data_IF_347113379032
#
_entry.id   IF_347113379032
#
_cell.length_a   1.000
_cell.length_b   1.000
_cell.length_c   1.000
_cell.angle_alpha   90.00
_cell.angle_beta   90.00
_cell.angle_gamma   90.00
#
_symmetry.space_group_name_H-M   'P 1'
#
loop_
_entity.id
_entity.type
_entity.pdbx_description
1 polymer ?
#
# COMPACT_ATOMS: atom_id res chain seq x y z
N UNK A 1 27.98 43.91 -55.70
CA UNK A 1 27.88 42.28 -56.07
C UNK A 1 28.60 40.65 -54.48
N UNK A 2 29.70 41.73 -54.10
CA UNK A 2 30.03 41.42 -53.04
C UNK A 2 29.42 40.95 -51.76
N UNK A 3 28.61 41.84 -50.98
CA UNK A 3 27.97 41.55 -49.51
C UNK A 3 27.29 40.90 -49.65
N UNK A 4 26.21 40.98 -50.42
CA UNK A 4 25.14 40.33 -50.85
C UNK A 4 25.22 38.53 -51.11
N UNK A 5 26.49 38.25 -51.37
CA UNK A 5 26.80 36.23 -51.24
C UNK A 5 27.53 36.24 -50.48
N UNK A 6 28.01 37.17 -49.85
CA UNK A 6 28.33 37.01 -48.57
C UNK A 6 27.50 36.36 -47.35
N UNK A 7 26.47 37.19 -47.44
CA UNK A 7 25.04 37.71 -46.77
C UNK A 7 24.14 36.15 -46.79
N UNK A 8 24.43 35.58 -48.15
CA UNK A 8 23.72 34.43 -48.64
C UNK A 8 24.06 33.35 -48.52
N UNK A 9 25.86 33.14 -48.41
CA UNK A 9 26.39 32.22 -48.48
C UNK A 9 26.55 32.18 -46.46
N UNK A 10 26.49 33.36 -45.27
CA UNK A 10 26.25 32.60 -44.06
C UNK A 10 24.82 32.29 -44.02
N UNK A 11 23.79 32.74 -44.16
CA UNK A 11 22.66 32.31 -43.88
C UNK A 11 22.71 31.25 -45.18
N UNK A 12 22.88 30.49 -45.68
CA UNK A 12 23.09 29.47 -45.97
C UNK A 12 23.41 28.52 -44.99
N UNK A 13 25.22 28.69 -44.53
CA UNK A 13 25.56 27.82 -43.46
C UNK A 13 24.75 27.47 -42.53
N UNK A 14 24.45 28.92 -41.87
CA UNK A 14 23.64 28.78 -40.58
C UNK A 14 22.31 27.60 -41.13
N UNK A 15 21.00 27.94 -41.73
CA UNK A 15 19.98 27.20 -42.16
C UNK A 15 20.57 25.52 -41.84
N UNK A 16 21.87 25.28 -42.48
CA UNK A 16 22.30 24.03 -42.69
C UNK A 16 23.03 23.32 -41.50
N UNK A 17 23.32 24.64 -40.25
CA UNK A 17 23.67 24.03 -39.25
C UNK A 17 22.50 24.10 -38.77
N UNK A 18 21.57 24.79 -38.35
CA UNK A 18 20.61 24.26 -37.65
C UNK A 18 19.69 23.47 -38.15
N UNK A 19 19.68 23.01 -39.50
CA UNK A 19 19.25 21.99 -40.07
C UNK A 19 19.77 20.07 -39.49
N UNK A 20 20.98 20.80 -39.58
CA UNK A 20 22.32 19.50 -39.46
C UNK A 20 21.61 19.02 -37.37
N UNK A 21 21.97 20.58 -36.41
CA UNK A 21 21.23 20.13 -34.86
C UNK A 21 19.99 19.89 -35.03
N UNK A 22 18.93 19.78 -35.74
CA UNK A 22 17.29 19.35 -35.61
C UNK A 22 17.60 17.85 -35.85
N UNK A 23 17.94 17.67 -37.36
CA UNK A 23 18.30 16.24 -37.89
C UNK A 23 18.99 15.47 -36.58
N UNK A 24 19.87 15.55 -35.92
CA UNK A 24 20.90 15.34 -34.82
C UNK A 24 20.08 15.01 -33.36
N UNK A 25 19.56 15.85 -33.01
CA UNK A 25 18.80 16.01 -31.76
C UNK A 25 16.94 15.64 -32.16
N UNK A 26 16.82 15.08 -33.03
CA UNK A 26 15.18 14.70 -33.39
C UNK A 26 14.75 13.25 -33.85
N UNK A 27 16.13 12.69 -33.64
CA UNK A 27 15.98 11.24 -33.59
C UNK A 27 16.14 10.21 -32.62
N UNK A 28 14.48 10.08 -32.54
CA UNK A 28 14.25 9.24 -30.91
C UNK A 28 14.55 7.77 -31.58
N UNK A 29 15.45 7.06 -30.37
CA UNK A 29 16.18 5.92 -30.42
C UNK A 29 14.73 4.99 -30.47
N UNK A 30 15.07 4.02 -31.46
CA UNK A 30 13.95 3.37 -31.96
C UNK A 30 13.82 1.91 -30.29
N UNK A 31 12.35 1.34 -29.95
CA UNK A 31 12.59 1.35 -28.82
C UNK A 31 13.15 -0.32 -29.17
N UNK A 32 14.33 0.27 -27.71
CA UNK A 32 15.27 -1.31 -27.60
C UNK A 32 14.60 -2.44 -26.99
N UNK A 33 14.81 -3.65 -27.36
CA UNK A 33 14.08 -4.52 -26.83
C UNK A 33 15.26 -5.37 -25.88
N UNK A 34 15.90 -5.63 -24.82
CA UNK A 34 16.60 -5.97 -24.15
C UNK A 34 16.03 -7.08 -24.02
N UNK A 35 17.13 -8.50 -23.92
CA UNK A 35 17.06 -9.39 -23.72
C UNK A 35 18.26 -9.94 -22.41
N UNK A 36 17.53 -10.69 -21.59
CA UNK A 36 18.18 -11.17 -19.77
C UNK A 36 17.75 -12.22 -19.44
N UNK A 37 18.88 -12.99 -19.42
CA UNK A 37 18.76 -14.26 -18.83
C UNK A 37 18.44 -14.20 -17.21
N UNK A 38 19.12 -13.29 -16.31
CA UNK A 38 19.29 -12.61 -15.12
C UNK A 38 18.82 -10.92 -15.38
N UNK A 39 18.86 -10.98 -13.95
CA UNK A 39 18.76 -9.30 -13.77
C UNK A 39 19.29 -9.53 -12.46
N UNK A 40 20.47 -8.86 -11.73
CA UNK A 40 20.47 -8.64 -10.55
C UNK A 40 20.90 -7.14 -10.39
N UNK A 41 19.78 -6.18 -9.69
CA UNK A 41 20.06 -5.00 -9.54
C UNK A 41 19.57 -4.77 -7.80
N UNK A 42 19.79 -2.95 -7.29
CA UNK A 42 19.02 -2.98 -6.04
C UNK A 42 17.99 -2.58 -6.32
N UNK A 43 17.48 -2.10 -7.56
CA UNK A 43 15.57 -1.63 -7.89
C UNK A 43 15.92 -1.71 -9.30
N UNK A 44 14.34 -1.44 -9.64
CA UNK A 44 14.17 -1.66 -10.80
C UNK A 44 12.65 -0.67 -10.76
N UNK A 45 12.51 0.50 -11.54
CA UNK A 45 12.08 1.15 -11.89
C UNK A 45 11.03 1.07 -13.12
N UNK A 46 9.46 0.46 -13.07
CA UNK A 46 8.83 1.14 -14.58
C UNK A 46 8.42 2.05 -14.53
N UNK A 47 8.22 3.21 -15.49
CA UNK A 47 7.86 4.58 -15.76
C UNK A 47 7.34 4.38 -16.77
N UNK A 48 6.32 5.48 -17.26
CA UNK A 48 5.69 6.11 -18.14
C UNK A 48 6.78 7.10 -19.42
N UNK A 49 6.49 7.19 -20.35
CA UNK A 49 7.30 8.23 -21.07
C UNK A 49 7.70 9.58 -20.61
N UNK A 50 6.71 10.27 -20.02
CA UNK A 50 6.29 11.20 -19.00
C UNK A 50 7.64 11.23 -18.06
N UNK A 51 7.82 9.81 -17.59
CA UNK A 51 8.53 9.79 -16.29
C UNK A 51 7.89 9.84 -15.19
N UNK A 52 6.61 9.28 -15.10
CA UNK A 52 5.89 8.93 -13.84
C UNK A 52 6.07 7.53 -14.11
N UNK A 53 6.17 7.35 -12.52
CA UNK A 53 6.48 5.80 -12.13
C UNK A 53 5.15 4.96 -12.29
N UNK A 54 5.27 3.92 -12.63
CA UNK A 54 3.94 2.93 -12.03
C UNK A 54 4.34 1.83 -11.22
N UNK A 55 5.24 1.58 -10.93
CA UNK A 55 6.19 0.14 -10.31
C UNK A 55 7.29 0.66 -9.93
N UNK A 56 7.72 0.31 -8.84
CA UNK A 56 9.09 0.42 -8.38
C UNK A 56 9.40 -1.22 -7.85
N UNK A 57 10.22 -1.85 -8.14
CA UNK A 57 10.56 -3.25 -7.11
C UNK A 57 12.19 -2.79 -6.72
N UNK A 58 12.18 -3.11 -5.06
CA UNK A 58 13.15 -2.55 -4.70
C UNK A 58 14.04 -3.44 -3.49
N UNK A 59 15.03 -3.77 -3.38
CA UNK A 59 15.67 -4.02 -2.30
C UNK A 59 15.11 -3.41 -0.71
N UNK A 60 15.92 -3.89 0.28
CA UNK A 60 15.36 -3.14 1.34
C UNK A 60 16.64 -1.60 1.37
N UNK A 61 17.86 -1.56 0.81
CA UNK A 61 18.52 -0.45 0.61
C UNK A 61 18.24 0.72 0.03
N UNK A 62 17.61 0.21 -0.84
CA UNK A 62 16.66 1.25 -2.07
C UNK A 62 15.42 1.15 -2.01
N UNK A 63 14.73 1.10 -0.69
CA UNK A 63 13.49 1.11 -1.04
C UNK A 63 12.74 2.52 -1.23
N UNK A 64 12.08 3.08 -1.24
CA UNK A 64 11.60 4.24 -1.71
C UNK A 64 10.85 4.92 -0.68
N UNK A 65 10.68 6.42 -0.68
CA UNK A 65 9.30 6.91 0.31
C UNK A 65 8.11 6.73 -0.18
N UNK A 66 7.27 7.61 0.16
CA UNK A 66 5.74 7.20 -0.09
C UNK A 66 5.52 8.41 -1.79
N UNK A 67 4.98 7.54 -2.57
CA UNK A 67 4.26 8.65 -3.55
C UNK A 67 2.93 9.43 -3.57
N UNK A 68 2.55 10.78 -3.50
CA UNK A 68 1.39 11.53 -3.53
C UNK A 68 2.07 12.77 -4.87
N UNK A 69 1.14 12.28 -5.63
CA UNK A 69 1.02 13.36 -7.07
C UNK A 69 2.07 13.30 -7.71
N UNK A 70 3.13 12.29 -7.93
CA UNK A 70 4.21 12.89 -8.51
C UNK A 70 5.25 13.03 -7.67
N UNK A 71 5.58 13.39 -6.04
CA UNK A 71 5.84 13.69 -4.82
C UNK A 71 6.65 12.10 -4.24
N UNK A 72 7.70 12.02 -4.15
CA UNK A 72 8.31 11.24 -3.30
C UNK A 72 8.79 12.40 -2.18
N UNK A 73 7.72 11.21 -0.68
CA UNK A 73 7.53 11.83 0.42
C UNK A 73 9.26 11.15 1.25
N UNK A 74 9.81 11.24 2.60
CA UNK A 74 10.48 10.56 2.98
C UNK A 74 9.94 10.07 4.09
N UNK A 75 10.75 8.42 3.93
CA UNK A 75 9.32 7.58 4.98
C UNK A 75 11.16 6.70 5.70
N UNK A 76 11.91 7.57 6.62
CA UNK A 76 12.48 7.29 6.92
C UNK A 76 12.31 5.69 8.35
N UNK A 77 11.26 5.57 8.77
CA UNK A 77 10.37 3.80 9.33
C UNK A 77 10.43 3.17 8.08
N UNK A 78 10.31 3.42 6.88
CA UNK A 78 10.54 2.06 5.39
C UNK A 78 11.89 1.81 5.77
N UNK A 79 12.30 1.60 6.54
CA UNK A 79 14.18 0.88 6.34
C UNK A 79 14.27 -0.38 6.44
N UNK A 80 13.61 -0.94 7.02
CA UNK A 80 13.23 -2.31 7.33
C UNK A 80 12.67 -3.80 6.75
N UNK A 81 12.06 -2.96 5.21
CA UNK A 81 11.70 -4.01 4.28
C UNK A 81 12.18 -3.59 3.01
N UNK A 82 12.19 -5.03 2.24
CA UNK A 82 12.55 -4.56 0.45
C UNK A 82 11.00 -4.88 0.07
N UNK A 83 10.72 -5.13 -0.82
CA UNK A 83 9.35 -4.96 -1.74
C UNK A 83 9.02 -4.42 -3.48
N UNK A 84 7.95 -4.56 -3.79
CA UNK A 84 7.34 -3.96 -4.81
C UNK A 84 5.98 -2.94 -4.28
N UNK A 85 6.30 -1.57 -4.80
CA UNK A 85 5.28 -0.43 -4.92
C UNK A 85 4.65 -0.26 -6.06
N UNK A 86 2.84 -0.34 -6.21
CA UNK A 86 2.36 0.14 -7.30
C UNK A 86 1.75 1.70 -7.18
N UNK A 87 2.11 2.51 -8.42
CA UNK A 87 1.63 3.54 -8.55
C UNK A 87 0.65 4.10 -9.71
N UNK A 88 -0.01 4.72 -9.21
CA UNK A 88 -1.56 5.10 -10.54
C UNK A 88 -0.80 6.20 -11.47
N UNK A 89 -1.84 6.40 -12.22
CA UNK A 89 -1.60 7.52 -12.96
C UNK A 89 -1.40 8.69 -12.83
N UNK A 90 -1.67 9.41 -11.30
CA UNK A 90 -1.36 10.73 -10.79
C UNK A 90 -0.11 10.68 -9.92
N UNK A 91 1.15 9.27 -10.47
CA UNK A 91 2.54 9.49 -9.25
C UNK A 91 1.68 9.38 -8.10
N UNK A 92 0.70 8.52 -7.19
CA UNK A 92 0.47 8.28 -6.32
C UNK A 92 0.16 7.19 -6.09
N UNK A 93 1.09 6.50 -4.93
CA UNK A 93 1.23 4.98 -4.23
C UNK A 93 0.10 4.46 -3.83
N UNK A 94 -0.22 3.37 -4.78
CA UNK A 94 -1.99 2.47 -3.96
C UNK A 94 -1.82 1.36 -3.95
N UNK A 95 -0.67 0.56 -3.26
CA UNK A 95 -0.50 0.05 -2.79
C UNK A 95 0.66 -0.53 -2.98
N UNK A 96 0.92 -2.39 -2.81
CA UNK A 96 2.70 -2.50 -2.92
C UNK A 96 2.84 -3.62 -2.33
N UNK A 97 3.49 -4.52 -2.04
CA UNK A 97 4.05 -5.87 -1.70
C UNK A 97 5.50 -5.58 -1.00
N UNK A 98 5.19 -4.97 0.30
CA UNK A 98 6.39 -5.46 1.44
C UNK A 98 6.54 -6.85 2.37
N UNK A 99 7.91 -7.14 2.29
CA UNK A 99 8.41 -8.10 2.67
C UNK A 99 9.95 -8.16 4.09
N UNK A 100 9.90 -8.59 4.61
CA UNK A 100 11.08 -8.61 5.39
C UNK A 100 11.33 -10.09 6.32
N UNK A 101 12.06 -10.51 6.71
CA UNK A 101 12.28 -11.72 7.34
C UNK A 101 14.20 -11.52 7.58
N UNK A 102 13.81 -12.15 9.42
CA UNK A 102 15.36 -11.98 9.86
C UNK A 102 15.19 -12.45 11.45
N UNK A 103 16.30 -13.26 11.86
CA UNK A 103 16.84 -13.87 13.40
C UNK A 103 17.19 -13.12 14.07
N UNK A 104 17.31 -12.12 14.79
CA UNK A 104 18.10 -11.26 15.44
C UNK A 104 19.01 -12.22 16.49
N UNK A 105 20.39 -11.35 17.00
CA UNK A 105 21.22 -12.08 17.27
C UNK A 105 20.73 -12.78 18.31
N UNK A 106 19.67 -11.88 19.40
CA UNK A 106 18.99 -12.15 20.53
C UNK A 106 17.67 -13.18 20.45
N UNK A 107 17.94 -13.80 19.46
CA UNK A 107 17.40 -15.05 18.69
C UNK A 107 15.50 -14.51 18.59
N UNK A 108 15.39 -13.47 18.31
CA UNK A 108 14.27 -12.56 17.95
C UNK A 108 13.84 -12.53 16.20
N UNK A 109 12.56 -13.48 16.14
CA UNK A 109 12.36 -13.46 14.82
C UNK A 109 11.26 -12.79 14.56
N UNK A 110 11.08 -11.30 13.28
CA UNK A 110 11.15 -10.77 12.41
C UNK A 110 10.57 -11.14 10.85
N UNK A 111 9.68 -11.49 11.09
CA UNK A 111 9.34 -12.21 9.70
C UNK A 111 7.80 -11.24 9.49
N UNK A 112 7.59 -11.38 8.01
CA UNK A 112 6.41 -10.48 7.18
C UNK A 112 6.00 -10.03 6.04
N UNK A 113 5.08 -10.84 5.12
CA UNK A 113 4.76 -10.48 4.13
C UNK A 113 3.33 -9.64 4.28
N UNK A 114 3.29 -8.14 3.28
CA UNK A 114 1.84 -7.60 3.16
C UNK A 114 1.98 -7.12 1.72
N UNK A 115 0.82 -7.80 1.24
CA UNK A 115 0.56 -7.05 -0.24
C UNK A 115 -1.36 -6.43 -0.10
N UNK A 116 -1.30 -5.20 -0.20
CA UNK A 116 -1.72 -4.15 -0.15
C UNK A 116 -2.45 -3.60 -1.15
N UNK A 117 -3.42 -3.60 -1.20
CA UNK A 117 -4.16 -2.25 -2.50
C UNK A 117 -5.14 -1.28 -1.30
N UNK A 118 -4.76 0.11 -2.03
CA UNK A 118 -5.19 1.31 -1.48
C UNK A 118 -6.19 1.30 -2.05
N UNK A 119 -7.27 2.54 -1.14
CA UNK A 119 -8.35 2.97 -1.88
C UNK A 119 -7.63 4.22 -2.35
N UNK A 120 -8.12 4.84 -3.64
CA UNK A 120 -7.60 5.98 -4.21
C UNK A 120 -7.43 7.02 -3.10
N UNK A 121 -5.82 7.48 -3.37
CA UNK A 121 -5.65 8.53 -2.68
C UNK A 121 -5.90 8.41 -1.09
N UNK A 122 -5.93 7.33 -0.38
CA UNK A 122 -6.43 6.56 0.53
C UNK A 122 -5.19 5.58 0.58
N UNK A 123 -5.66 4.79 2.23
CA UNK A 123 -5.07 3.78 2.79
C UNK A 123 -5.71 1.79 2.14
N UNK A 124 -5.32 1.35 2.52
CA UNK A 124 -5.48 -0.20 2.31
C UNK A 124 -7.17 -0.63 2.24
N UNK A 125 -7.56 -0.88 1.47
CA UNK A 125 -8.79 -1.20 1.07
C UNK A 125 -8.85 -2.81 0.80
N UNK A 126 -7.66 -3.45 0.98
CA UNK A 126 -7.66 -4.62 0.78
C UNK A 126 -6.18 -5.07 1.04
N UNK A 127 -6.09 -6.50 1.96
CA UNK A 127 -4.37 -6.69 2.50
C UNK A 127 -4.52 -8.08 2.26
N UNK A 128 -3.31 -8.73 1.76
CA UNK A 128 -3.08 -10.17 2.35
C UNK A 128 -2.01 -10.24 3.20
N UNK A 129 -1.72 -10.33 4.55
CA UNK A 129 -0.94 -10.57 5.37
C UNK A 129 -0.33 -11.47 5.64
N UNK A 130 1.04 -12.12 5.92
CA UNK A 130 1.40 -13.01 6.90
C UNK A 130 2.70 -12.11 7.71
N UNK A 131 2.55 -12.38 9.46
CA UNK A 131 3.54 -12.35 10.37
C UNK A 131 4.06 -13.34 10.84
N UNK A 132 4.89 -13.09 11.20
CA UNK A 132 5.56 -14.59 12.16
C UNK A 132 6.47 -14.24 12.98
N UNK A 133 6.72 -14.53 14.38
CA UNK A 133 7.68 -14.39 15.22
C UNK A 133 7.59 -15.98 16.12
N UNK A 134 8.56 -15.57 17.46
CA UNK A 134 8.99 -16.90 18.20
C UNK A 134 7.21 -16.95 18.83
N UNK A 135 6.44 -16.46 18.96
CA UNK A 135 5.33 -16.46 20.02
C UNK A 135 3.78 -16.46 19.50
N UNK A 136 3.83 -15.32 18.12
CA UNK A 136 2.53 -15.53 17.35
C UNK A 136 2.96 -15.65 16.00
N UNK A 137 1.99 -15.68 14.99
CA UNK A 137 2.03 -16.72 13.50
C UNK A 137 0.49 -15.95 13.18
N UNK A 138 0.75 -14.58 12.00
CA UNK A 138 -0.78 -14.49 11.52
C UNK A 138 -0.84 -14.81 9.81
N UNK A 139 -2.00 -15.25 9.56
CA UNK A 139 -2.25 -14.66 8.49
C UNK A 139 -3.50 -14.76 8.19
N UNK A 140 -4.03 -13.80 7.16
CA UNK A 140 -4.50 -13.13 7.40
C UNK A 140 -5.10 -12.41 5.49
N UNK A 141 -6.57 -12.46 5.13
CA UNK A 141 -7.37 -11.67 4.16
C UNK A 141 -7.92 -10.50 5.00
N UNK A 142 -7.68 -9.13 4.56
CA UNK A 142 -8.62 -8.18 5.29
C UNK A 142 -9.23 -6.95 4.06
N UNK A 143 -10.65 -7.07 4.59
CA UNK A 143 -10.84 -5.96 3.48
C UNK A 143 -11.61 -4.96 4.50
N UNK A 144 -11.16 -3.20 4.28
CA UNK A 144 -11.82 -2.39 4.92
C UNK A 144 -12.46 -1.38 4.24
N UNK A 145 -13.86 -0.70 4.67
CA UNK A 145 -14.34 0.48 4.22
C UNK A 145 -13.31 1.31 4.84
N UNK A 146 -12.61 1.75 3.75
CA UNK A 146 -11.78 3.29 3.80
C UNK A 146 -12.39 4.51 3.80
N UNK A 147 -12.39 5.82 4.26
CA UNK A 147 -13.00 6.64 4.24
C UNK A 147 -12.76 7.33 2.43
N UNK A 148 -13.52 8.35 1.84
CA UNK A 148 -13.25 9.02 0.68
C UNK A 148 -12.41 9.77 1.19
N UNK A 149 -11.23 9.97 0.04
CA UNK A 149 -10.09 11.35 0.20
C UNK A 149 -10.39 12.44 0.84
N UNK A 150 -11.75 13.04 -0.16
CA UNK A 150 -12.25 13.95 0.48
C UNK A 150 -12.88 14.60 1.94
N UNK A 151 -13.44 13.38 2.58
CA UNK A 151 -13.88 13.37 3.75
C UNK A 151 -12.57 13.25 4.85
N UNK A 152 -11.62 12.83 4.50
CA UNK A 152 -10.54 12.15 5.74
C UNK A 152 -9.55 12.27 4.76
N UNK A 153 -8.44 13.18 4.57
CA UNK A 153 -7.64 12.62 3.49
C UNK A 153 -6.37 12.41 4.25
N UNK A 154 -5.10 11.98 3.72
CA UNK A 154 -4.23 11.57 4.49
C UNK A 154 -3.48 12.78 5.58
N UNK A 155 -3.28 13.61 5.21
CA UNK A 155 -3.29 14.91 5.73
C UNK A 155 -4.00 14.49 7.65
N UNK A 156 -5.78 14.63 6.87
CA UNK A 156 -6.67 14.40 8.74
C UNK A 156 -5.80 13.06 9.10
N UNK A 157 -5.56 12.26 8.63
CA UNK A 157 -4.91 10.98 9.33
C UNK A 157 -4.10 11.37 10.00
N UNK A 158 -2.91 11.95 9.53
CA UNK A 158 -1.35 12.40 10.62
C UNK A 158 -2.16 13.29 11.16
N UNK A 159 -2.45 13.95 11.18
CA UNK A 159 -3.21 15.16 12.28
C UNK A 159 -4.21 14.29 13.68
N UNK A 160 -4.63 13.32 13.26
CA UNK A 160 -5.43 12.71 14.43
C UNK A 160 -4.56 12.04 15.08
N UNK A 161 -3.38 11.54 14.49
CA UNK A 161 -2.60 10.64 14.96
C UNK A 161 -1.70 11.72 15.93
N UNK A 162 -1.51 12.66 15.39
CA UNK A 162 -0.74 14.02 16.16
C UNK A 162 -1.76 14.41 17.71
N UNK A 163 -2.79 14.64 17.25
CA UNK A 163 -4.31 15.29 17.86
C UNK A 163 -4.32 14.11 19.50
N UNK A 164 -4.40 12.64 18.96
CA UNK A 164 -4.37 11.58 19.68
C UNK A 164 -3.38 11.61 20.68
N UNK A 165 -2.03 12.08 20.32
CA UNK A 165 -0.99 11.37 21.23
C UNK A 165 -0.77 12.48 22.28
N UNK A 166 -1.15 13.79 21.66
CA UNK A 166 -1.03 15.00 22.75
C UNK A 166 -2.42 14.59 23.73
N UNK A 167 -3.32 14.00 23.94
CA UNK A 167 -4.54 13.79 24.83
C UNK A 167 -3.78 12.91 25.67
N UNK A 168 -4.28 12.97 27.07
CA UNK A 168 -4.48 12.06 28.20
C UNK A 168 -4.63 10.95 27.84
N UNK A 169 -4.22 10.00 28.65
CA UNK A 169 -4.70 8.41 27.61
C UNK A 169 -6.00 7.80 28.10
N UNK A 170 -6.68 8.55 28.75
CA UNK A 170 -7.92 8.00 29.45
C UNK A 170 -9.06 8.99 28.41
N UNK A 171 -8.67 10.07 27.71
CA UNK A 171 -9.58 10.47 26.80
C UNK A 171 -9.37 10.46 25.44
N UNK A 172 -8.10 9.40 24.69
CA UNK A 172 -7.74 9.14 23.90
C UNK A 172 -8.91 8.51 22.96
N UNK A 173 -9.48 7.14 23.52
CA UNK A 173 -10.28 6.44 23.42
C UNK A 173 -11.47 7.25 23.27
N UNK A 174 -11.97 7.97 23.80
CA UNK A 174 -13.10 8.86 23.22
C UNK A 174 -12.89 9.70 22.26
N UNK A 175 -11.70 10.54 21.75
CA UNK A 175 -11.37 11.03 20.69
C UNK A 175 -11.77 10.39 19.30
N UNK A 176 -11.11 8.58 19.37
CA UNK A 176 -10.95 7.65 18.60
C UNK A 176 -12.65 7.10 18.68
N UNK A 177 -13.69 7.14 18.72
CA UNK A 177 -14.84 6.91 18.79
C UNK A 177 -15.67 8.16 18.10
N UNK A 178 -15.13 9.14 18.77
CA UNK A 178 -15.98 10.52 17.86
C UNK A 178 -15.54 10.82 16.07
N UNK A 179 -14.42 10.01 16.12
CA UNK A 179 -13.63 9.84 14.64
C UNK A 179 -14.66 9.12 14.06
N UNK A 180 -14.50 7.47 14.60
CA UNK A 180 -15.11 6.69 13.81
C UNK A 180 -16.99 6.76 13.91
N UNK A 181 -17.59 7.25 14.93
CA UNK A 181 -19.01 7.80 14.57
C UNK A 181 -19.11 8.75 13.57
N UNK A 182 -18.18 9.55 13.21
CA UNK A 182 -18.40 10.39 12.47
C UNK A 182 -17.84 9.81 10.57
N UNK A 183 -17.62 8.43 10.88
CA UNK A 183 -17.61 8.08 9.77
C UNK A 183 -15.34 8.26 9.07
N UNK A 184 -15.00 8.85 9.90
CA UNK A 184 -13.58 9.29 9.55
C UNK A 184 -12.63 8.75 9.61
N UNK A 185 -13.11 7.16 10.42
CA UNK A 185 -11.87 5.93 10.31
C UNK A 185 -12.10 5.16 9.54
N UNK A 186 -11.15 4.73 8.77
CA UNK A 186 -11.18 2.94 8.30
C UNK A 186 -11.88 2.07 9.16
N UNK A 187 -12.57 1.21 8.99
CA UNK A 187 -13.23 0.03 9.70
C UNK A 187 -13.57 -1.50 8.89
N UNK A 188 -12.42 -2.17 9.27
CA UNK A 188 -13.19 -3.44 8.87
C UNK A 188 -13.89 -4.33 8.95
N UNK A 189 -14.23 -4.74 7.58
CA UNK A 189 -15.75 -5.38 7.42
C UNK A 189 -15.59 -7.03 7.26
N UNK A 190 -14.57 -7.29 6.65
CA UNK A 190 -14.07 -8.50 6.67
C UNK A 190 -12.73 -8.88 6.99
N UNK A 191 -12.76 -9.87 7.83
CA UNK A 191 -11.40 -11.05 8.06
C UNK A 191 -11.63 -12.45 7.74
N UNK A 192 -10.84 -12.73 7.35
CA UNK A 192 -10.68 -13.74 7.05
C UNK A 192 -9.28 -14.42 7.47
N UNK A 193 -9.20 -15.67 8.54
CA UNK A 193 -7.46 -15.87 8.76
C UNK A 193 -7.41 -16.83 10.40
N UNK A 194 -6.38 -17.03 10.48
CA UNK A 194 -6.28 -17.67 11.78
C UNK A 194 -6.24 -16.48 13.13
N UNK A 195 -6.85 -16.91 14.23
CA UNK A 195 -6.65 -16.27 15.76
C UNK A 195 -5.05 -16.06 16.30
N UNK A 196 -5.27 -15.72 17.39
CA UNK A 196 -4.61 -15.89 18.64
C UNK A 196 -4.40 -16.91 19.09
N UNK A 197 -5.67 -17.57 19.01
CA UNK A 197 -5.85 -19.25 19.47
C UNK A 197 -5.59 -20.52 18.77
N UNK A 198 -5.08 -19.79 17.48
CA UNK A 198 -4.95 -20.66 16.68
C UNK A 198 -6.57 -21.90 16.13
N UNK A 199 -7.52 -20.80 16.34
CA UNK A 199 -8.55 -20.90 15.93
C UNK A 199 -8.24 -20.54 14.43
N UNK A 200 -8.99 -20.65 12.76
CA UNK A 200 -10.07 -20.26 11.59
C UNK A 200 -11.14 -19.72 12.11
N UNK A 201 -10.99 -18.28 11.00
CA UNK A 201 -11.97 -17.75 11.43
C UNK A 201 -12.31 -16.65 10.05
N UNK A 202 -13.62 -16.42 9.83
CA UNK A 202 -14.51 -15.47 8.67
C UNK A 202 -15.08 -14.74 10.11
N UNK A 203 -14.72 -13.05 9.86
CA UNK A 203 -15.53 -12.69 10.80
C UNK A 203 -16.32 -11.44 9.56
N UNK A 204 -17.56 -11.21 10.03
CA UNK A 204 -18.69 -10.08 9.15
C UNK A 204 -18.78 -9.44 10.24
N UNK A 205 -18.45 -8.50 9.91
CA UNK A 205 -18.45 -7.14 10.24
C UNK A 205 -19.34 -5.94 9.76
N UNK A 206 -20.43 -4.83 10.69
CA UNK A 206 -21.28 -4.24 10.72
C UNK A 206 -20.64 -2.73 9.89
N UNK A 207 -21.31 -1.62 9.62
CA UNK A 207 -20.46 -0.23 9.47
C UNK A 207 -19.60 0.06 10.62
N UNK A 208 -19.86 -0.16 11.81
CA UNK A 208 -19.19 0.44 12.50
C UNK A 208 -17.93 -0.45 13.04
N UNK A 209 -17.77 -1.89 12.37
CA UNK A 209 -16.42 -2.88 12.52
C UNK A 209 -16.77 -3.68 13.39
N UNK A 210 -18.16 -3.74 13.76
CA UNK A 210 -18.60 -4.45 14.94
C UNK A 210 -18.94 -5.54 13.79
N UNK A 211 -18.23 -6.87 15.22
CA UNK A 211 -19.05 -7.77 14.56
C UNK A 211 -20.17 -8.68 14.66
N UNK A 212 -20.97 -9.07 13.26
CA UNK A 212 -21.73 -9.28 13.51
C UNK A 212 -22.00 -10.99 13.44
N UNK A 213 -21.27 -11.78 12.48
CA UNK A 213 -21.07 -13.36 12.62
C UNK A 213 -19.76 -13.66 12.78
N UNK A 214 -19.92 -14.89 12.65
CA UNK A 214 -18.24 -15.69 12.72
C UNK A 214 -18.87 -17.03 12.39
N UNK A 215 -17.92 -17.27 11.29
CA UNK A 215 -17.66 -18.89 10.95
C UNK A 215 -16.25 -19.64 11.59
N UNK A 216 -16.04 -20.19 12.50
CA UNK A 216 -14.89 -20.57 12.94
C UNK A 216 -14.34 -22.05 13.54
N UNK A 217 -13.76 -22.25 12.87
CA UNK A 217 -13.13 -23.73 13.44
C UNK A 217 -11.80 -22.94 15.38
N UNK A 218 -11.87 -24.43 16.11
CA UNK A 218 -10.84 -23.83 16.94
C UNK A 218 -9.98 -24.91 16.63
N UNK A 219 -8.57 -24.57 17.24
CA UNK A 219 -7.67 -25.29 17.49
C UNK A 219 -7.98 -27.17 17.71
N UNK A 220 -8.93 -27.08 18.47
CA UNK A 220 -9.08 -28.50 18.69
C UNK A 220 -10.22 -29.57 17.29
N UNK A 221 -10.55 -28.29 16.69
CA UNK A 221 -11.68 -28.66 15.56
C UNK A 221 -12.82 -28.66 15.78
N UNK A 222 -12.90 -28.20 16.64
CA UNK A 222 -14.85 -27.79 16.40
C UNK A 222 -15.37 -26.63 15.77
N UNK A 223 -16.52 -26.97 14.69
CA UNK A 223 -16.69 -26.09 14.30
C UNK A 223 -17.88 -25.29 14.80
N UNK A 224 -18.52 -24.19 14.54
CA UNK A 224 -19.39 -23.25 14.70
C UNK A 224 -19.77 -21.93 13.88
N UNK A 225 -20.86 -21.23 13.95
CA UNK A 225 -21.44 -20.33 13.34
C UNK A 225 -21.99 -19.69 14.44
N UNK A 226 -21.42 -18.21 14.95
CA UNK A 226 -22.19 -17.31 15.52
C UNK A 226 -22.64 -16.49 15.07
N UNK A 227 -23.81 -15.37 15.33
CA UNK A 227 -24.59 -14.30 15.10
C UNK A 227 -24.40 -13.61 16.49
N UNK A 228 -24.04 -12.51 16.41
CA UNK A 228 -24.01 -11.28 17.56
C UNK A 228 -25.06 -10.32 17.40
N UNK A 229 -25.64 -9.74 18.52
CA UNK A 229 -26.09 -8.59 18.63
C UNK A 229 -25.55 -7.42 18.42
N UNK A 230 -26.72 -6.49 18.48
CA UNK A 230 -26.12 -4.98 18.16
C UNK A 230 -24.87 -4.68 19.06
N UNK A 231 -25.33 -5.18 20.88
CA UNK A 231 -24.06 -5.10 21.70
C UNK A 231 -22.84 -6.31 21.56
N UNK A 232 -23.05 -7.01 20.76
CA UNK A 232 -21.56 -8.02 20.00
C UNK A 232 -21.68 -9.18 21.33
N UNK A 233 -22.87 -9.44 21.55
CA UNK A 233 -23.46 -10.46 22.23
C UNK A 233 -23.90 -11.73 21.60
N UNK A 234 -23.33 -13.07 21.58
CA UNK A 234 -23.88 -14.15 21.03
C UNK A 234 -25.24 -14.15 20.76
N UNK A 235 -26.33 -13.79 20.33
CA UNK A 235 -27.90 -14.35 19.93
C UNK A 235 -27.82 -15.44 19.38
N UNK A 236 -27.20 -16.51 18.36
CA UNK A 236 -27.29 -17.66 17.90
C UNK A 236 -26.13 -18.85 17.30
N UNK A 237 -26.07 -19.53 18.13
CA UNK A 237 -25.02 -19.92 17.71
C UNK A 237 -25.11 -21.54 17.05
N UNK A 238 -24.80 -22.31 15.52
CA UNK A 238 -25.09 -23.51 15.19
C UNK A 238 -23.78 -24.10 14.83
N UNK A 239 -24.41 -25.19 15.76
CA UNK A 239 -22.64 -26.31 15.59
C UNK A 239 -23.57 -27.43 15.01
N UNK A 240 -22.23 -28.83 14.27
CA UNK A 240 -22.41 -30.01 14.10
C UNK A 240 -24.05 -30.47 14.89
N UNK A 241 -23.61 -30.69 16.09
CA UNK A 241 -24.85 -30.78 16.74
C UNK A 241 -26.19 -30.19 17.38
N UNK A 242 -26.09 -29.29 16.37
CA UNK A 242 -27.43 -28.25 16.41
C UNK A 242 -28.61 -28.67 15.81
N UNK A 243 -29.85 -29.21 15.95
CA UNK A 243 -30.81 -29.51 15.21
C UNK A 243 -31.54 -28.68 14.49
N UNK A 244 -32.41 -28.99 13.09
CA UNK A 244 -33.14 -27.90 12.70
C UNK A 244 -34.37 -27.37 13.39
#
# INVERSE_FOLDING_TARGET
>A
MSQIRTFFAGATTMASALAAVFMLTGAKEPPRHEHFDEITVGRINIVEPDGTRRMIISSKAQFPGDFMQGKEGARPDRNSFAGMLFINDEGTENGGLIQKGSIAADGRISSGLSLTFDRFRQDQALQLINTDSASHQQTALKINDVPHFKLTSMEDVRRFGEEARKLPAGERQAYWQKLAEQGRLSSNRIWLGNTGEKASSLQLKDAQGRVRMMLMVSAEGKAEIQMLDETGKVSKTITPASKD
#
